data_IF_730942790019
#
_entry.id   IF_730942790019
#
_cell.length_a   1.000
_cell.length_b   1.000
_cell.length_c   1.000
_cell.angle_alpha   90.00
_cell.angle_beta   90.00
_cell.angle_gamma   90.00
#
_symmetry.space_group_name_H-M   'P 1'
#
loop_
_entity.id
_entity.type
_entity.pdbx_description
1 polymer ?
#
# COMPACT_ATOMS: atom_id res chain seq x y z
N UNK A 1 -12.55 -4.77 -29.50
CA UNK A 1 -12.86 -5.53 -27.56
C UNK A 1 -12.79 -4.07 -26.53
N UNK A 2 -13.76 -4.89 -25.92
CA UNK A 2 -13.86 -3.87 -24.94
C UNK A 2 -12.98 -4.19 -24.25
N UNK A 3 -12.00 -3.05 -23.58
CA UNK A 3 -10.70 -4.17 -22.35
C UNK A 3 -11.91 -3.99 -20.98
N UNK A 4 -11.60 -4.92 -20.40
CA UNK A 4 -12.35 -5.25 -19.05
C UNK A 4 -12.01 -4.10 -18.57
N UNK A 5 -13.24 -2.98 -17.65
CA UNK A 5 -13.04 -2.27 -17.16
C UNK A 5 -12.43 -3.33 -15.94
N UNK A 6 -11.47 -2.90 -15.68
CA UNK A 6 -10.93 -3.35 -13.94
C UNK A 6 -11.70 -2.63 -12.95
N UNK A 7 -12.48 -3.01 -12.26
CA UNK A 7 -13.58 -2.03 -11.21
C UNK A 7 -12.83 -2.19 -10.06
N UNK A 8 -13.13 -0.62 -9.07
CA UNK A 8 -12.68 -0.27 -7.64
C UNK A 8 -12.89 -2.28 -7.08
N UNK A 9 -13.73 -3.00 -7.30
CA UNK A 9 -13.80 -4.38 -6.54
C UNK A 9 -12.11 -5.38 -6.64
N UNK A 10 -12.12 -5.35 -8.29
CA UNK A 10 -11.55 -5.89 -8.15
C UNK A 10 -9.99 -5.60 -8.01
N UNK A 11 -9.90 -4.53 -8.26
CA UNK A 11 -8.54 -3.48 -7.43
C UNK A 11 -8.30 -4.21 -5.82
N UNK A 12 -9.17 -3.90 -5.04
CA UNK A 12 -9.15 -3.95 -3.87
C UNK A 12 -9.30 -5.59 -3.46
N UNK A 13 -9.86 -6.39 -4.15
CA UNK A 13 -9.13 -7.89 -3.90
C UNK A 13 -7.50 -8.07 -4.53
N UNK A 14 -6.98 -7.75 -5.44
CA UNK A 14 -5.88 -7.84 -5.67
C UNK A 14 -5.00 -7.23 -4.43
N UNK A 15 -5.29 -5.91 -4.01
CA UNK A 15 -4.83 -5.16 -2.87
C UNK A 15 -4.65 -6.18 -1.68
N UNK A 16 -5.92 -7.11 -1.46
CA UNK A 16 -6.21 -7.63 -0.22
C UNK A 16 -4.97 -8.90 -0.44
N UNK A 17 -4.96 -9.40 -1.84
CA UNK A 17 -4.49 -11.00 -1.60
C UNK A 17 -3.55 -11.01 -2.51
N UNK A 18 -2.75 -10.20 -3.23
CA UNK A 18 -1.46 -10.09 -3.94
C UNK A 18 -0.84 -8.69 -3.57
N UNK A 19 -0.70 -8.21 -2.23
CA UNK A 19 0.26 -6.71 -1.91
C UNK A 19 0.26 -7.54 -0.28
N UNK A 20 1.71 -7.40 -0.08
CA UNK A 20 1.83 -7.89 1.12
C UNK A 20 3.39 -6.80 1.38
N UNK A 21 3.63 -6.10 2.57
CA UNK A 21 5.30 -5.55 2.84
C UNK A 21 5.22 -5.36 4.42
N UNK A 22 6.03 -5.56 4.80
CA UNK A 22 6.77 -4.59 6.05
C UNK A 22 7.49 -3.85 5.97
N UNK A 23 8.12 -3.20 5.86
CA UNK A 23 8.63 -2.08 5.55
C UNK A 23 8.97 -0.84 6.45
N UNK A 24 10.33 -0.52 6.72
CA UNK A 24 10.69 0.46 7.25
C UNK A 24 10.94 1.49 6.24
N UNK A 25 10.43 2.34 5.60
CA UNK A 25 10.41 3.64 4.37
C UNK A 25 11.82 4.70 4.78
N UNK A 26 12.26 4.48 3.69
CA UNK A 26 13.15 5.30 3.42
C UNK A 26 12.98 6.31 2.19
N UNK A 27 12.41 5.70 1.02
CA UNK A 27 11.88 6.39 0.40
C UNK A 27 10.64 6.01 -1.07
N UNK A 28 9.80 7.08 -0.89
CA UNK A 28 8.79 6.87 -2.04
C UNK A 28 8.62 7.81 -3.28
N UNK A 29 8.41 7.33 -4.25
CA UNK A 29 7.80 7.16 -5.62
C UNK A 29 6.42 7.15 -5.98
N UNK A 30 6.08 7.81 -7.00
CA UNK A 30 4.99 7.22 -8.23
C UNK A 30 5.26 7.27 -9.60
N UNK A 31 4.64 6.63 -10.48
CA UNK A 31 4.48 6.58 -11.76
C UNK A 31 3.63 6.30 -12.55
N UNK A 32 2.51 7.64 -12.57
CA UNK A 32 0.73 7.44 -12.48
C UNK A 32 0.26 6.82 -11.47
N UNK A 33 -0.44 5.38 -11.80
CA UNK A 33 -0.57 4.80 -10.59
C UNK A 33 -0.19 3.92 -10.10
N UNK A 34 1.42 3.73 -10.13
CA UNK A 34 2.77 2.76 -9.62
C UNK A 34 2.80 3.43 -8.57
N UNK A 35 2.70 2.85 -7.56
CA UNK A 35 3.34 3.43 -6.35
C UNK A 35 4.45 2.31 -5.81
N UNK A 36 5.72 2.90 -5.55
CA UNK A 36 6.86 2.58 -5.20
C UNK A 36 7.35 3.03 -3.90
N UNK A 37 7.49 1.92 -2.80
CA UNK A 37 8.12 2.23 -1.52
C UNK A 37 9.39 1.33 -1.32
N UNK A 38 9.96 2.27 -1.58
CA UNK A 38 11.45 1.37 -1.12
C UNK A 38 11.91 1.41 0.47
N UNK A 39 12.18 0.57 0.93
CA UNK A 39 12.57 0.64 2.35
C UNK A 39 13.22 -0.90 2.96
N UNK A 40 14.03 -0.72 3.96
CA UNK A 40 14.07 -2.01 4.94
C UNK A 40 13.15 -3.28 5.33
N UNK A 41 13.20 -3.93 4.63
CA UNK A 41 11.85 -5.44 5.20
C UNK A 41 11.96 -5.78 6.80
N UNK A 42 11.17 -5.41 7.43
CA UNK A 42 11.14 -6.12 9.00
C UNK A 42 11.76 -7.76 8.90
N UNK A 43 11.04 -8.71 8.25
CA UNK A 43 11.31 -10.04 7.62
C UNK A 43 12.65 -10.47 7.84
N UNK A 44 13.03 -10.05 6.80
CA UNK A 44 14.21 -10.20 6.11
C UNK A 44 15.76 -9.32 6.31
N UNK A 45 15.15 -8.05 6.81
CA UNK A 45 16.48 -7.23 7.31
C UNK A 45 17.03 -6.74 5.85
N UNK A 46 16.16 -6.95 4.44
CA UNK A 46 17.29 -6.43 3.78
C UNK A 46 16.12 -5.19 3.20
N UNK A 47 17.39 -4.57 1.52
CA UNK A 47 16.49 -3.48 1.34
C UNK A 47 15.74 -3.97 0.24
N UNK A 48 14.79 -3.73 -0.04
CA UNK A 48 13.26 -3.84 -0.99
C UNK A 48 12.63 -2.69 -1.44
N UNK A 49 12.45 -2.81 -2.74
CA UNK A 49 11.54 -2.13 -3.20
C UNK A 49 9.97 -2.36 -3.79
N UNK A 50 9.43 -2.25 -2.87
CA UNK A 50 7.85 -2.69 -3.19
C UNK A 50 7.29 -2.05 -4.33
N UNK A 51 6.63 -2.23 -5.19
CA UNK A 51 5.92 -2.32 -6.43
C UNK A 51 4.68 -2.57 -6.60
N UNK A 52 3.89 -1.55 -6.09
CA UNK A 52 1.91 -1.49 -5.89
C UNK A 52 1.62 -0.90 -7.13
N UNK A 53 1.30 -2.13 -8.25
CA UNK A 53 0.38 -1.25 -9.28
C UNK A 53 -0.96 -1.01 -9.76
N UNK A 54 -2.26 -1.36 -8.75
CA UNK A 54 -3.41 -1.34 -8.43
C UNK A 54 -3.71 0.06 -8.29
N UNK A 55 -2.95 0.94 -8.20
CA UNK A 55 -3.17 2.27 -7.81
C UNK A 55 -3.93 2.21 -6.22
N UNK A 56 -4.23 1.20 -5.63
CA UNK A 56 -4.73 1.60 -3.75
C UNK A 56 -4.33 2.03 -2.98
N UNK A 57 -2.70 2.09 -3.41
CA UNK A 57 -1.94 3.18 -2.53
C UNK A 57 -1.77 4.33 -2.80
N UNK A 58 -2.01 5.22 -4.09
CA UNK A 58 -1.88 6.19 -4.52
C UNK A 58 -2.77 7.15 -3.71
N UNK A 59 -3.98 6.95 -3.35
CA UNK A 59 -4.83 7.80 -2.19
C UNK A 59 -4.43 7.91 -1.20
N UNK A 60 -3.53 7.07 -0.81
CA UNK A 60 -3.34 7.52 0.55
C UNK A 60 -1.46 7.47 0.85
N UNK A 61 -1.05 7.80 -0.77
CA UNK A 61 0.81 8.00 -1.03
C UNK A 61 1.07 9.14 0.26
N UNK A 62 0.19 10.13 0.17
CA UNK A 62 1.20 11.26 0.61
C UNK A 62 1.10 11.06 2.11
N UNK A 63 0.61 10.36 2.94
CA UNK A 63 0.50 10.16 4.37
C UNK A 63 2.06 9.36 4.97
N UNK A 64 2.63 9.40 3.92
CA UNK A 64 3.80 7.85 4.10
C UNK A 64 5.20 8.96 4.32
N UNK A 65 5.92 8.89 5.41
CA UNK A 65 6.99 9.79 5.35
C UNK A 65 8.16 8.99 5.75
N UNK A 66 9.13 9.63 5.59
CA UNK A 66 10.50 8.84 5.60
C UNK A 66 10.44 8.06 7.24
N UNK A 67 10.94 6.84 7.70
CA UNK A 67 11.29 6.31 8.78
C UNK A 67 9.49 5.70 8.94
N UNK A 68 8.63 5.93 8.94
CA UNK A 68 7.73 5.23 9.02
C UNK A 68 7.59 3.76 8.82
N UNK A 69 7.31 3.24 9.57
CA UNK A 69 7.11 1.22 9.88
C UNK A 69 5.56 1.50 9.12
N UNK A 70 5.70 0.50 7.46
CA UNK A 70 4.45 0.32 7.19
C UNK A 70 3.95 -0.86 7.15
N UNK A 71 2.99 -1.71 7.37
CA UNK A 71 2.56 -2.42 7.30
C UNK A 71 1.38 -3.14 6.84
N UNK A 72 1.61 -3.98 5.66
CA UNK A 72 0.24 -4.21 4.96
C UNK A 72 1.01 -5.97 4.96
N UNK A 73 -0.70 -7.00 5.42
CA UNK A 73 -0.90 -7.99 5.71
C UNK A 73 -1.69 -8.76 4.60
N UNK A 74 -1.23 -10.12 4.46
CA UNK A 74 -1.94 -10.45 3.04
C UNK A 74 -3.70 -10.55 3.83
N UNK A 75 -4.69 -10.37 3.15
CA UNK A 75 -5.42 -10.77 3.55
C UNK A 75 -6.43 -9.65 4.03
N UNK A 76 -5.89 -8.00 4.40
CA UNK A 76 -6.32 -7.19 4.74
C UNK A 76 -6.63 -5.83 3.51
N UNK A 77 -7.38 -5.12 3.46
CA UNK A 77 -7.88 -4.02 3.09
C UNK A 77 -7.40 -3.01 3.40
N UNK A 78 -5.95 -2.95 4.68
CA UNK A 78 -6.02 -1.62 5.55
C UNK A 78 -4.20 -1.62 5.25
N UNK A 79 -3.56 -0.10 5.17
CA UNK A 79 -2.13 -0.46 5.57
C UNK A 79 -2.08 0.33 6.96
N UNK A 80 -1.08 -0.33 7.69
CA UNK A 80 -1.08 -0.03 9.04
C UNK A 80 0.23 0.96 9.05
N UNK A 81 0.21 2.41 9.10
CA UNK A 81 1.45 2.76 9.66
C UNK A 81 1.58 2.83 11.35
N UNK A 82 3.02 2.30 11.76
CA UNK A 82 3.04 3.15 12.86
C UNK A 82 4.49 3.77 13.08
N UNK A 83 4.20 4.94 13.53
CA UNK A 83 4.97 6.14 14.09
C UNK A 83 5.59 5.73 15.87
N UNK A 84 6.83 6.48 16.10
CA UNK A 84 6.91 6.32 17.52
C UNK A 84 6.02 6.18 18.68
N UNK A 85 5.05 7.48 17.98
CA UNK A 85 3.63 8.26 19.32
C UNK A 85 2.30 7.75 18.46
N UNK A 86 2.81 7.08 17.29
CA UNK A 86 1.28 6.68 16.88
C UNK A 86 1.36 5.63 16.04
N UNK A 87 0.02 5.30 16.22
CA UNK A 87 -0.48 3.95 15.48
C UNK A 87 -1.80 4.38 14.31
N UNK A 88 -1.27 4.48 13.12
CA UNK A 88 -2.62 5.26 11.97
C UNK A 88 -3.05 3.79 11.03
N UNK A 89 -4.33 3.42 11.36
CA UNK A 89 -4.39 2.42 10.26
C UNK A 89 -5.09 3.14 9.25
N UNK A 90 -4.65 2.62 7.76
CA UNK A 90 -5.22 3.57 6.95
C UNK A 90 -6.01 2.57 5.40
N UNK A 91 -7.41 2.88 5.54
CA UNK A 91 -7.92 1.82 5.10
C UNK A 91 -7.84 2.18 3.32
N UNK A 92 -7.73 1.00 2.67
CA UNK A 92 -7.78 1.31 0.91
C UNK A 92 -9.03 1.80 0.67
N UNK A 93 -8.74 2.80 -0.58
CA UNK A 93 -9.84 3.85 -1.10
C UNK A 93 -9.95 3.73 -2.65
N UNK A 94 -10.91 3.60 -2.94
CA UNK A 94 -10.80 3.76 -4.87
C UNK A 94 -12.14 4.13 -5.24
N UNK A 95 -12.03 5.44 -5.55
CA UNK A 95 -13.07 6.08 -6.19
C UNK A 95 -13.77 7.06 -5.06
N UNK A 96 -13.17 7.07 -4.06
CA UNK A 96 -13.89 7.94 -2.66
C UNK A 96 -14.72 6.54 -2.20
N UNK A 97 -14.72 5.31 -2.55
CA UNK A 97 -15.10 4.04 -1.40
C UNK A 97 -13.90 3.34 -0.61
N UNK A 98 -14.17 3.63 0.85
CA UNK A 98 -13.69 2.88 1.48
C UNK A 98 -13.86 1.58 1.61
N UNK A 99 -13.09 0.62 1.82
CA UNK A 99 -12.58 -0.71 1.83
C UNK A 99 -12.35 -1.27 3.26
N UNK A 100 -13.00 -1.62 3.75
CA UNK A 100 -12.64 -2.28 5.35
C UNK A 100 -13.40 -3.80 5.09
N UNK A 101 -12.24 -4.88 6.24
CA UNK A 101 -12.82 -6.04 6.18
C UNK A 101 -14.09 -5.73 7.39
#
# INVERSE_FOLDING_TARGET
>A
MLKPKYGCNDYANAFKNDVQFHLVLYSKSHNGEIVFLTGKDLDSGETHCYREGSGGLLPIYEKFLNNDTLLKDKGSYQVVLKRRDSTLTLPFICSGKSFKN
#
